data_IF_365100512215
#
_entry.id   IF_365100512215
#
_cell.length_a   1.000
_cell.length_b   1.000
_cell.length_c   1.000
_cell.angle_alpha   90.00
_cell.angle_beta   90.00
_cell.angle_gamma   90.00
#
_symmetry.space_group_name_H-M   'P 1'
#
loop_
_entity.id
_entity.type
_entity.pdbx_description
1 polymer ?
#
# COMPACT_ATOMS: atom_id res chain seq x y z
N UNK A 1 22.51 -5.78 -20.47
CA UNK A 1 21.44 -5.45 -20.23
C UNK A 1 21.09 -6.34 -18.67
N UNK A 2 21.22 -6.00 -17.52
CA UNK A 2 20.49 -6.72 -16.46
C UNK A 2 19.16 -7.19 -16.49
N UNK A 3 18.95 -8.49 -16.53
CA UNK A 3 17.53 -8.57 -17.09
C UNK A 3 16.30 -7.92 -16.17
N UNK A 4 15.65 -7.57 -16.27
CA UNK A 4 14.65 -6.93 -15.69
C UNK A 4 14.16 -7.69 -14.67
N UNK A 5 13.69 -8.96 -14.55
CA UNK A 5 13.38 -9.45 -13.49
C UNK A 5 14.94 -9.72 -11.88
N UNK A 6 15.78 -9.56 -12.80
CA UNK A 6 16.87 -9.49 -11.81
C UNK A 6 17.08 -8.24 -10.80
N UNK A 7 17.02 -7.02 -11.80
CA UNK A 7 16.41 -5.89 -10.69
C UNK A 7 15.07 -6.06 -10.10
N UNK A 8 13.94 -6.18 -10.61
CA UNK A 8 12.89 -6.11 -9.77
C UNK A 8 13.37 -7.14 -8.16
N UNK A 9 14.19 -8.48 -8.48
CA UNK A 9 14.43 -9.28 -7.60
C UNK A 9 15.01 -8.63 -6.31
N UNK A 10 16.22 -7.85 -6.72
CA UNK A 10 17.31 -7.44 -6.60
C UNK A 10 16.23 -6.18 -5.46
N UNK A 11 15.65 -5.53 -5.90
CA UNK A 11 14.68 -4.25 -5.53
C UNK A 11 13.92 -5.02 -4.21
N UNK A 12 13.05 -6.28 -4.84
CA UNK A 12 12.48 -7.02 -3.80
C UNK A 12 13.16 -7.45 -2.54
N UNK A 13 14.00 -8.20 -2.78
CA UNK A 13 14.40 -8.54 -1.56
C UNK A 13 15.42 -7.56 -0.49
N UNK A 14 16.31 -6.53 -1.18
CA UNK A 14 16.55 -5.35 -0.31
C UNK A 14 15.46 -4.70 0.34
N UNK A 15 14.38 -4.06 0.02
CA UNK A 15 12.75 -3.73 0.82
C UNK A 15 12.75 -5.00 1.67
N UNK A 16 12.83 -5.76 1.55
CA UNK A 16 12.51 -6.39 2.34
C UNK A 16 13.11 -6.48 4.03
N UNK A 17 14.68 -6.51 3.73
CA UNK A 17 15.60 -5.85 4.89
C UNK A 17 15.41 -4.98 5.01
N UNK A 18 15.39 -3.79 4.43
CA UNK A 18 14.71 -2.29 4.92
C UNK A 18 13.45 -2.20 5.57
N UNK A 19 12.70 -2.87 5.29
CA UNK A 19 11.54 -3.12 6.21
C UNK A 19 11.29 -3.93 7.26
N UNK A 20 12.47 -5.11 7.62
CA UNK A 20 12.59 -5.69 9.12
C UNK A 20 13.10 -4.43 9.87
N UNK A 21 14.12 -3.61 9.30
CA UNK A 21 15.00 -2.82 10.29
C UNK A 21 14.48 -1.66 10.57
N UNK A 22 13.39 -1.21 9.80
CA UNK A 22 12.81 -0.36 10.32
C UNK A 22 11.92 -0.59 11.12
N UNK A 23 10.56 -1.43 10.68
CA UNK A 23 9.64 -1.78 12.13
C UNK A 23 10.51 -2.30 13.43
N UNK A 24 11.93 -3.35 13.52
CA UNK A 24 12.22 -3.41 14.43
C UNK A 24 12.61 -2.70 15.56
N UNK A 25 12.54 -0.60 15.11
CA UNK A 25 13.11 -0.08 15.99
C UNK A 25 11.58 0.86 16.51
N UNK A 26 10.87 0.15 15.82
CA UNK A 26 9.45 0.97 16.23
C UNK A 26 9.42 1.06 18.06
N UNK A 27 8.89 1.70 18.63
CA UNK A 27 8.56 1.07 20.20
C UNK A 27 7.72 0.59 20.33
N UNK A 28 7.23 -0.31 21.00
CA UNK A 28 5.66 -0.69 21.05
C UNK A 28 4.59 0.07 21.20
N UNK A 29 4.92 0.79 21.99
CA UNK A 29 3.54 2.31 22.22
C UNK A 29 2.92 2.25 20.74
N UNK A 30 3.84 2.39 19.89
CA UNK A 30 3.29 2.62 18.42
C UNK A 30 3.15 1.02 17.21
N UNK A 31 2.97 -0.01 17.98
CA UNK A 31 2.24 -0.96 17.01
C UNK A 31 1.27 -0.71 16.68
N UNK A 32 -0.08 -0.30 17.26
CA UNK A 32 -1.05 -0.46 16.93
C UNK A 32 -1.33 0.57 15.73
N UNK A 33 -0.85 2.21 15.91
CA UNK A 33 -0.74 3.01 15.17
C UNK A 33 -0.06 2.89 13.75
N UNK A 34 0.96 1.61 13.40
CA UNK A 34 1.72 1.17 12.76
C UNK A 34 1.14 0.40 11.99
N UNK A 35 0.45 -0.91 12.74
CA UNK A 35 -0.75 -1.41 11.93
C UNK A 35 -1.57 -0.82 11.13
N UNK A 36 -2.08 0.15 11.35
CA UNK A 36 -3.05 0.69 11.24
C UNK A 36 -2.35 1.90 9.47
N UNK A 37 -0.92 2.26 9.99
CA UNK A 37 -0.50 2.69 8.69
C UNK A 37 0.59 2.23 7.80
N UNK A 38 0.40 0.70 7.90
CA UNK A 38 0.72 0.19 6.86
C UNK A 38 -0.34 -0.79 6.36
N UNK A 39 -1.22 -0.57 6.64
CA UNK A 39 -2.92 -1.15 6.41
C UNK A 39 -3.00 0.35 5.19
N UNK A 40 -3.03 1.41 5.49
CA UNK A 40 -2.86 2.56 4.47
C UNK A 40 -2.07 2.76 3.42
N UNK A 41 -1.01 2.02 3.61
CA UNK A 41 0.27 2.18 2.75
C UNK A 41 -0.15 0.69 2.03
N UNK A 42 -0.93 -0.01 1.82
CA UNK A 42 -1.20 -1.51 1.46
C UNK A 42 -2.31 -1.21 0.11
N UNK A 43 -2.75 0.45 0.36
CA UNK A 43 -3.74 0.95 -0.48
C UNK A 43 -3.09 1.12 -2.04
N UNK A 44 -1.44 1.02 -2.52
CA UNK A 44 -0.97 0.76 -3.08
C UNK A 44 -1.47 0.06 -4.52
N UNK A 45 -2.36 -0.80 -4.03
CA UNK A 45 -3.28 -1.43 -5.00
C UNK A 45 -3.59 -1.05 -6.08
N UNK A 46 -4.25 0.50 -5.83
CA UNK A 46 -5.14 1.43 -6.54
C UNK A 46 -4.12 1.27 -7.79
N UNK A 47 -2.87 1.35 -7.62
CA UNK A 47 -1.87 1.46 -9.23
C UNK A 47 -2.22 0.39 -10.28
N UNK A 48 -2.11 -0.94 -9.46
CA UNK A 48 -2.69 -1.68 -10.40
C UNK A 48 -4.44 -1.57 -10.79
N UNK A 49 -5.18 -1.12 -9.84
CA UNK A 49 -6.87 -1.06 -10.27
C UNK A 49 -6.71 -0.19 -11.46
N UNK A 50 -6.36 1.17 -11.64
CA UNK A 50 -6.24 1.64 -12.99
C UNK A 50 -5.71 1.19 -14.10
N UNK A 51 -4.45 0.41 -13.95
CA UNK A 51 -4.07 -0.09 -15.07
C UNK A 51 -4.90 -1.27 -15.35
N UNK A 52 -6.13 -1.56 -14.74
CA UNK A 52 -6.66 -3.02 -14.96
C UNK A 52 -7.86 -2.11 -15.22
N UNK A 53 -8.22 -1.04 -15.21
CA UNK A 53 -9.69 -0.41 -15.65
C UNK A 53 -9.55 -0.09 -16.82
N UNK A 54 -8.57 -0.01 -17.79
CA UNK A 54 -8.64 0.64 -18.93
C UNK A 54 -7.59 0.77 -19.34
N UNK A 55 -6.55 0.94 -18.91
CA UNK A 55 -5.24 0.87 -19.58
C UNK A 55 -4.31 0.64 -20.51
N UNK A 56 -4.77 -0.86 -20.86
CA UNK A 56 -4.38 -1.65 -21.57
C UNK A 56 -4.92 -2.16 -22.92
N UNK A 57 -4.55 -2.43 -23.74
CA UNK A 57 -5.18 -2.91 -25.83
C UNK A 57 -6.00 -3.75 -25.74
N UNK A 58 -6.17 -4.65 -24.45
CA UNK A 58 -6.77 -5.89 -24.28
C UNK A 58 -8.49 -5.77 -23.24
N UNK A 59 -8.62 -4.82 -22.75
CA UNK A 59 -9.79 -4.85 -21.95
C UNK A 59 -11.44 -5.26 -22.56
N UNK A 60 -11.86 -6.17 -21.35
CA UNK A 60 -12.66 -6.52 -21.82
C UNK A 60 -13.82 -5.85 -21.10
N UNK A 61 -15.07 -5.98 -21.06
CA UNK A 61 -15.99 -5.40 -20.04
C UNK A 61 -15.86 -5.50 -18.99
N UNK A 62 -15.86 -6.82 -18.73
CA UNK A 62 -15.64 -7.42 -17.46
C UNK A 62 -13.92 -7.32 -16.65
N UNK A 63 -13.10 -6.78 -17.07
CA UNK A 63 -11.96 -6.07 -16.94
C UNK A 63 -11.63 -4.90 -16.22
N UNK A 64 -12.07 -4.06 -17.05
CA UNK A 64 -12.77 -2.55 -16.79
C UNK A 64 -13.82 -2.82 -15.65
N UNK A 65 -15.12 -3.43 -15.50
CA UNK A 65 -15.71 -3.70 -14.52
C UNK A 65 -14.97 -4.03 -13.03
N UNK A 66 -14.22 -5.08 -13.46
CA UNK A 66 -13.54 -5.07 -11.87
C UNK A 66 -12.56 -4.70 -11.39
N UNK A 67 -11.71 -3.59 -12.66
CA UNK A 67 -11.04 -3.07 -12.14
C UNK A 67 -11.11 -1.20 -11.70
N UNK A 68 -12.80 -1.06 -12.18
CA UNK A 68 -13.17 0.11 -11.51
C UNK A 68 -13.58 0.21 -9.85
N UNK A 69 -14.28 -1.40 -9.78
CA UNK A 69 -14.82 -1.93 -8.65
C UNK A 69 -13.60 -1.86 -7.63
N UNK A 70 -12.35 -2.57 -7.80
CA UNK A 70 -11.08 -2.25 -7.01
C UNK A 70 -10.70 -0.85 -7.21
N UNK A 71 -10.41 -0.17 -7.67
CA UNK A 71 -10.41 1.60 -7.56
C UNK A 71 -10.73 1.89 -6.32
N UNK A 72 -12.44 1.96 -6.64
CA UNK A 72 -13.20 2.18 -5.14
C UNK A 72 -12.79 1.49 -4.43
N UNK A 73 -12.58 0.33 -4.14
CA UNK A 73 -12.09 -0.72 -2.64
C UNK A 73 -11.34 0.05 -2.09
N UNK A 74 -9.93 0.20 -2.75
CA UNK A 74 -8.39 0.66 -2.86
C UNK A 74 -8.78 2.00 -1.89
N UNK A 75 -9.60 2.80 -3.01
CA UNK A 75 -9.80 4.24 -2.24
C UNK A 75 -10.16 4.20 -0.90
N UNK A 76 -11.35 3.29 -0.45
CA UNK A 76 -11.92 3.12 0.89
C UNK A 76 -10.86 2.68 1.92
N UNK A 77 -9.55 1.47 1.32
CA UNK A 77 -8.53 1.44 2.30
C UNK A 77 -7.70 2.17 2.28
N UNK A 78 -7.59 3.60 1.79
CA UNK A 78 -6.37 4.40 1.31
C UNK A 78 -6.86 5.62 2.63
N UNK A 79 -7.80 6.15 1.97
CA UNK A 79 -8.91 7.08 2.92
C UNK A 79 -9.25 6.65 4.69
N UNK A 80 -9.69 5.78 4.48
CA UNK A 80 -10.05 4.87 5.67
C UNK A 80 -8.76 4.69 6.80
N UNK A 81 -7.73 4.00 5.92
CA UNK A 81 -6.08 3.84 6.57
C UNK A 81 -5.70 4.94 7.46
N UNK A 82 -5.48 6.10 6.51
CA UNK A 82 -5.39 7.44 6.69
C UNK A 82 -5.81 8.09 7.70
N UNK A 83 -7.21 8.10 7.65
CA UNK A 83 -7.74 9.02 8.86
C UNK A 83 -8.08 8.09 10.05
N UNK A 84 -8.23 6.63 10.36
CA UNK A 84 -7.65 5.98 11.67
C UNK A 84 -5.97 6.33 12.05
N UNK A 85 -5.21 6.40 11.52
CA UNK A 85 -4.01 6.30 11.91
C UNK A 85 -3.28 8.20 12.56
N UNK A 86 -4.08 8.78 11.41
CA UNK A 86 -4.02 10.03 11.86
C UNK A 86 -4.40 10.11 13.75
N UNK A 87 -5.77 9.77 13.57
CA UNK A 87 -6.75 9.64 15.06
C UNK A 87 -5.86 9.24 16.07
N UNK A 88 -5.10 7.96 15.58
CA UNK A 88 -4.29 7.38 16.89
C UNK A 88 -3.06 8.11 17.15
N UNK A 89 -2.55 8.70 16.41
CA UNK A 89 -1.36 9.49 15.94
C UNK A 89 -1.16 10.78 17.18
N UNK A 90 -2.48 11.42 16.86
CA UNK A 90 -3.30 12.52 17.50
C UNK A 90 -3.10 12.47 19.61
N UNK A 91 -3.04 11.14 19.51
CA UNK A 91 -2.86 10.70 20.98
C UNK A 91 -1.58 11.04 21.71
N UNK A 92 -0.27 11.11 21.11
CA UNK A 92 0.41 10.91 20.98
C UNK A 92 1.19 12.64 21.00
N UNK A 93 0.30 13.57 20.56
CA UNK A 93 1.10 14.98 20.61
C UNK A 93 0.26 15.58 21.53
N UNK A 94 1.48 16.32 22.65
CA UNK A 94 1.25 16.55 23.86
C UNK A 94 0.20 17.66 23.97
N UNK A 95 -0.56 18.50 24.73
CA UNK A 95 -1.36 19.47 24.96
C UNK A 95 -0.53 20.79 24.90
#
# INVERSE_FOLDING_TARGET
MMEPLIVSLTIFVLAIFVGYEVITKVPPTLHTPLMSGTNAISGIVVVGAIISSGGGDQTTGLSTFLGVLAIVFATVNIFGGYLVTDRMLQMFKKK
#
